data_IF_944731279772
#
_entry.id   IF_944731279772
#
_cell.length_a   1.000
_cell.length_b   1.000
_cell.length_c   1.000
_cell.angle_alpha   90.00
_cell.angle_beta   90.00
_cell.angle_gamma   90.00
#
_symmetry.space_group_name_H-M   'P 1'
#
loop_
_entity.id
_entity.type
_entity.pdbx_description
1 polymer ?
#
# COMPACT_ATOMS: atom_id res chain seq x y z
N UNK A 1 -13.46 4.32 -53.95
CA UNK A 1 -12.40 4.62 -54.96
C UNK A 1 -11.20 3.69 -54.49
N UNK A 2 -11.19 2.82 -54.89
CA UNK A 2 -9.78 1.57 -54.57
C UNK A 2 -8.85 2.22 -55.04
N UNK A 3 -7.95 1.62 -54.13
CA UNK A 3 -6.10 1.03 -54.56
C UNK A 3 -5.46 -0.47 -54.13
N UNK A 4 -5.67 -0.98 -55.32
CA UNK A 4 -5.33 -2.46 -55.79
C UNK A 4 -3.66 -1.95 -56.49
N UNK A 5 -2.22 -2.47 -55.56
CA UNK A 5 -2.23 -3.59 -56.77
C UNK A 5 -1.12 -4.40 -55.92
N UNK A 6 -0.81 -5.63 -55.64
CA UNK A 6 -0.24 -7.07 -55.33
C UNK A 6 0.98 -6.90 -55.73
N UNK A 7 2.25 -7.65 -54.94
CA UNK A 7 3.05 -8.54 -56.00
C UNK A 7 2.69 -10.46 -55.18
N UNK A 8 3.28 -11.33 -55.59
CA UNK A 8 2.97 -12.50 -55.39
C UNK A 8 4.03 -13.10 -54.59
N UNK A 9 4.01 -14.64 -54.41
CA UNK A 9 4.55 -15.59 -53.74
C UNK A 9 4.27 -16.62 -53.32
N UNK A 10 3.70 -17.71 -54.56
CA UNK A 10 3.39 -18.80 -54.58
C UNK A 10 4.10 -20.23 -54.02
N UNK A 11 3.88 -20.84 -52.62
CA UNK A 11 4.03 -22.83 -53.48
C UNK A 11 3.86 -23.22 -52.07
N UNK A 12 2.50 -23.87 -51.91
CA UNK A 12 2.34 -25.34 -51.53
C UNK A 12 2.81 -25.81 -49.50
N UNK A 13 1.39 -26.36 -49.48
CA UNK A 13 1.87 -27.06 -47.86
C UNK A 13 0.05 -27.33 -47.50
N UNK A 14 -0.35 -27.31 -48.02
CA UNK A 14 -1.63 -27.54 -47.65
C UNK A 14 -2.36 -28.99 -46.92
N UNK A 15 -3.48 -28.83 -45.77
CA UNK A 15 -4.69 -29.47 -45.13
C UNK A 15 -6.02 -29.03 -45.28
N UNK A 16 -7.21 -29.09 -46.08
CA UNK A 16 -8.17 -28.52 -46.19
C UNK A 16 -8.93 -29.45 -44.97
N UNK A 17 -10.17 -28.77 -44.62
CA UNK A 17 -11.52 -29.13 -44.41
C UNK A 17 -12.36 -28.41 -44.51
N UNK A 18 -13.43 -28.16 -45.65
CA UNK A 18 -14.81 -27.80 -45.70
C UNK A 18 -15.54 -27.91 -44.75
N UNK A 19 -16.46 -27.13 -43.85
CA UNK A 19 -17.79 -27.32 -44.04
C UNK A 19 -18.85 -26.68 -43.16
N UNK A 20 -19.61 -25.07 -43.33
CA UNK A 20 -20.65 -24.89 -42.91
C UNK A 20 -21.65 -26.29 -42.85
N UNK A 21 -22.87 -26.53 -41.96
CA UNK A 21 -23.49 -25.28 -42.05
C UNK A 21 -24.78 -25.41 -40.40
N UNK A 22 -24.94 -24.27 -40.54
CA UNK A 22 -26.66 -24.36 -39.98
C UNK A 22 -27.05 -23.88 -38.03
N UNK A 23 -27.63 -23.13 -38.33
CA UNK A 23 -28.57 -22.81 -37.04
C UNK A 23 -29.76 -23.87 -36.75
N UNK A 24 -29.08 -24.12 -35.03
CA UNK A 24 -30.06 -25.00 -34.23
C UNK A 24 -30.42 -24.04 -33.07
N UNK A 25 -32.02 -23.29 -32.91
CA UNK A 25 -32.98 -22.91 -31.84
C UNK A 25 -33.20 -23.96 -30.85
N UNK A 26 -32.53 -23.92 -30.04
CA UNK A 26 -32.78 -24.38 -28.18
C UNK A 26 -33.98 -23.77 -27.31
N UNK A 27 -34.58 -23.92 -26.76
CA UNK A 27 -35.52 -23.21 -25.88
C UNK A 27 -35.31 -23.55 -24.72
N UNK A 28 -35.57 -22.06 -24.26
CA UNK A 28 -35.10 -21.76 -22.79
C UNK A 28 -36.08 -22.57 -21.66
N UNK A 29 -35.97 -23.37 -21.09
CA UNK A 29 -36.74 -24.09 -19.99
C UNK A 29 -36.27 -23.80 -18.75
N UNK A 30 -36.91 -23.14 -17.67
CA UNK A 30 -37.68 -22.70 -16.29
C UNK A 30 -37.37 -23.78 -15.70
N UNK A 31 -35.63 -23.83 -14.80
CA UNK A 31 -35.77 -24.44 -13.82
C UNK A 31 -35.85 -23.89 -12.43
N UNK A 32 -36.42 -23.70 -11.42
CA UNK A 32 -36.15 -23.10 -10.44
C UNK A 32 -36.37 -24.15 -9.24
N UNK A 33 -35.20 -24.31 -8.75
CA UNK A 33 -34.80 -24.96 -7.69
C UNK A 33 -34.69 -24.51 -6.40
N UNK A 34 -35.42 -24.83 -5.89
CA UNK A 34 -35.52 -23.80 -4.12
C UNK A 34 -34.41 -24.42 -3.44
N UNK A 35 -33.65 -23.76 -2.79
CA UNK A 35 -32.29 -23.35 -2.61
C UNK A 35 -33.20 -23.82 -0.43
N UNK A 36 -32.50 -24.83 0.51
CA UNK A 36 -32.77 -24.96 1.32
C UNK A 36 -32.68 -24.13 2.71
N UNK A 37 -33.11 -23.33 3.49
CA UNK A 37 -32.65 -22.72 4.42
C UNK A 37 -32.16 -22.96 5.91
N UNK A 38 -30.98 -23.97 5.74
CA UNK A 38 -30.57 -24.32 6.91
C UNK A 38 -28.62 -24.07 6.59
N UNK A 39 -28.22 -23.27 5.40
CA UNK A 39 -26.68 -22.89 5.59
C UNK A 39 -26.34 -21.70 5.49
N UNK A 40 -27.19 -21.30 6.60
CA UNK A 40 -26.52 -19.38 7.41
C UNK A 40 -25.48 -19.58 7.93
N UNK A 41 -25.09 -20.77 8.44
CA UNK A 41 -24.05 -20.49 9.80
C UNK A 41 -23.12 -21.57 9.62
N UNK A 42 -21.75 -21.19 8.89
CA UNK A 42 -20.39 -22.13 8.98
C UNK A 42 -19.72 -21.28 8.11
N UNK A 43 -19.27 -19.90 8.33
CA UNK A 43 -18.23 -19.49 7.59
C UNK A 43 -17.41 -18.44 8.47
N UNK A 44 -17.68 -18.00 9.99
CA UNK A 44 -16.87 -17.61 10.89
C UNK A 44 -16.76 -19.07 12.34
N UNK A 45 -15.93 -19.77 11.82
CA UNK A 45 -14.65 -20.10 12.59
C UNK A 45 -13.54 -21.07 11.63
N UNK A 46 -12.34 -20.26 11.75
CA UNK A 46 -10.90 -20.90 11.95
C UNK A 46 -9.96 -19.40 12.00
N UNK A 47 -9.80 -18.88 13.42
CA UNK A 47 -8.27 -18.10 13.55
C UNK A 47 -9.19 -17.64 14.58
N UNK A 48 -8.25 -18.22 16.18
CA UNK A 48 -8.75 -17.63 17.38
C UNK A 48 -7.87 -16.46 17.80
N UNK A 49 -8.85 -14.92 18.15
CA UNK A 49 -8.45 -13.70 17.73
C UNK A 49 -7.46 -13.50 19.05
N UNK A 50 -7.76 -14.32 19.89
CA UNK A 50 -6.54 -14.30 21.49
C UNK A 50 -5.24 -14.55 20.96
N UNK A 51 -4.96 -14.80 20.37
CA UNK A 51 -3.65 -15.27 20.17
C UNK A 51 -2.55 -13.74 19.56
N UNK A 52 -3.39 -13.49 18.77
CA UNK A 52 -2.75 -11.95 17.90
C UNK A 52 -3.03 -10.74 19.19
N UNK A 53 -3.71 -10.70 19.99
CA UNK A 53 -3.82 -9.07 21.35
C UNK A 53 -2.25 -9.52 22.34
N UNK A 54 -1.75 -10.80 22.11
CA UNK A 54 -0.86 -10.81 23.23
C UNK A 54 0.14 -10.09 22.32
N UNK A 55 0.60 -9.89 21.17
CA UNK A 55 1.90 -9.10 20.63
C UNK A 55 1.22 -7.39 20.85
N UNK A 56 -0.40 -7.05 20.92
CA UNK A 56 -0.48 -5.77 20.70
C UNK A 56 -0.45 -4.63 22.41
N UNK A 57 0.04 -5.53 23.45
CA UNK A 57 -0.15 -5.40 24.83
C UNK A 57 1.21 -4.40 25.45
N UNK A 58 2.27 -4.44 24.45
CA UNK A 58 3.64 -4.12 24.91
C UNK A 58 3.22 -2.25 24.18
N UNK A 59 2.26 -2.14 23.55
CA UNK A 59 2.51 -0.33 22.68
C UNK A 59 1.91 0.18 23.89
N UNK A 60 1.03 0.10 24.69
CA UNK A 60 0.39 1.41 25.21
C UNK A 60 1.11 1.92 26.73
N UNK A 61 2.18 1.62 26.36
CA UNK A 61 2.88 2.61 27.14
C UNK A 61 3.69 3.75 26.97
N UNK A 62 3.25 4.91 25.78
CA UNK A 62 4.18 5.65 25.14
C UNK A 62 3.45 6.68 24.44
N UNK A 63 1.46 6.90 24.08
CA UNK A 63 1.16 7.79 23.91
C UNK A 63 0.00 8.67 24.76
N UNK A 64 0.87 10.06 25.04
CA UNK A 64 0.72 11.12 25.47
C UNK A 64 1.02 12.15 24.32
N UNK A 65 0.03 12.69 23.74
CA UNK A 65 0.37 13.77 22.53
C UNK A 65 0.81 14.21 21.86
N UNK A 66 0.19 13.47 20.03
CA UNK A 66 0.56 14.13 19.15
C UNK A 66 -0.67 14.78 18.34
N UNK A 67 -0.63 16.35 18.52
CA UNK A 67 -1.29 16.92 17.01
C UNK A 67 -1.70 16.02 15.91
N UNK A 68 -3.02 16.30 15.63
CA UNK A 68 -3.10 16.14 14.17
C UNK A 68 -2.17 17.59 13.43
N UNK A 69 -1.11 16.94 12.67
CA UNK A 69 -0.14 17.51 11.99
C UNK A 69 -0.60 17.11 10.11
N UNK A 70 -1.04 18.03 9.56
CA UNK A 70 -1.31 18.50 8.12
C UNK A 70 -0.11 17.09 7.32
N UNK A 71 -0.15 16.30 6.94
CA UNK A 71 0.68 15.51 5.80
C UNK A 71 0.47 16.43 4.35
N UNK A 72 0.40 17.88 4.34
CA UNK A 72 0.83 18.10 2.70
C UNK A 72 2.31 17.46 1.58
N UNK A 73 2.11 17.07 0.45
CA UNK A 73 2.79 16.17 -0.04
C UNK A 73 3.09 17.28 -0.87
N UNK A 74 3.65 18.07 -0.52
CA UNK A 74 4.50 19.17 -1.62
C UNK A 74 5.85 19.46 -1.55
N UNK A 75 6.06 18.68 -2.88
CA UNK A 75 7.56 18.30 -3.08
C UNK A 75 7.88 19.35 -3.80
N UNK A 76 8.69 20.28 -3.60
CA UNK A 76 9.58 21.66 -3.78
C UNK A 76 10.54 20.59 -3.91
N UNK A 77 10.40 21.23 -5.79
CA UNK A 77 11.80 21.33 -6.36
C UNK A 77 13.02 22.01 -6.01
N UNK A 78 13.95 21.38 -5.49
CA UNK A 78 15.62 22.36 -4.81
C UNK A 78 16.39 21.62 -5.62
N UNK A 79 17.52 21.91 -5.92
CA UNK A 79 18.23 21.91 -6.77
C UNK A 79 19.49 20.15 -6.11
N UNK A 80 19.79 19.37 -6.88
CA UNK A 80 20.44 18.75 -5.87
C UNK A 80 22.06 19.36 -6.13
N UNK A 81 22.58 19.91 -5.15
CA UNK A 81 24.04 20.11 -5.05
C UNK A 81 24.45 18.88 -3.97
N UNK A 82 25.51 18.55 -4.14
CA UNK A 82 26.27 17.32 -3.58
C UNK A 82 26.92 18.62 -2.18
N UNK A 83 26.75 18.36 -1.05
CA UNK A 83 27.82 18.45 -0.41
C UNK A 83 28.11 17.47 0.94
N UNK A 84 28.67 16.34 1.41
CA UNK A 84 29.11 15.67 2.26
C UNK A 84 28.84 16.45 3.49
N UNK A 85 28.11 15.32 4.86
CA UNK A 85 27.54 15.76 6.10
C UNK A 85 28.05 14.51 6.96
N UNK A 86 29.63 14.78 7.50
CA UNK A 86 29.65 13.56 8.58
C UNK A 86 30.40 14.89 9.26
N UNK A 87 30.09 14.72 10.74
CA UNK A 87 30.21 15.72 11.66
C UNK A 87 31.94 15.17 12.25
N UNK A 88 32.71 16.09 12.31
CA UNK A 88 34.11 15.98 12.58
C UNK A 88 34.25 16.14 14.19
N UNK A 89 35.24 15.07 14.68
CA UNK A 89 35.04 14.97 16.11
C UNK A 89 35.63 16.13 16.93
N UNK A 90 35.13 16.70 18.09
CA UNK A 90 36.15 17.56 19.08
C UNK A 90 36.52 16.96 19.97
N UNK A 91 38.23 17.27 19.94
CA UNK A 91 38.92 16.80 21.09
C UNK A 91 38.63 17.99 22.43
N UNK A 92 38.12 16.55 23.55
CA UNK A 92 38.05 17.52 24.80
C UNK A 92 39.21 16.63 25.86
N UNK A 93 39.61 17.44 26.60
CA UNK A 93 41.04 17.37 27.85
C UNK A 93 40.24 16.35 29.07
N UNK A 94 41.41 15.62 29.15
CA UNK A 94 41.42 14.50 30.00
C UNK A 94 40.80 15.23 31.50
N UNK A 95 40.61 14.23 31.88
CA UNK A 95 40.88 14.60 33.86
C UNK A 95 40.36 13.08 34.30
N UNK A 96 41.67 12.72 35.08
CA UNK A 96 41.74 11.52 35.73
C UNK A 96 40.89 11.59 36.98
N UNK A 97 39.87 9.96 37.28
CA UNK A 97 38.97 9.47 38.89
C UNK A 97 39.65 8.37 38.38
N UNK A 98 39.67 7.41 39.42
CA UNK A 98 40.12 5.80 39.82
C UNK A 98 39.19 5.45 40.39
N UNK A 99 39.30 4.20 40.07
CA UNK A 99 38.95 2.68 40.28
C UNK A 99 36.84 2.35 40.57
N UNK A 100 36.77 1.44 39.51
CA UNK A 100 36.03 0.41 39.96
C UNK A 100 36.21 -0.60 38.84
N UNK A 101 36.64 -1.82 38.52
CA UNK A 101 36.73 -2.66 37.70
C UNK A 101 35.47 -3.58 37.82
N UNK A 102 34.71 -3.01 36.73
CA UNK A 102 33.24 -3.84 36.43
C UNK A 102 34.01 -4.37 35.11
N UNK A 103 33.74 -5.99 34.80
CA UNK A 103 33.71 -7.20 34.09
C UNK A 103 33.02 -6.38 33.13
N UNK A 104 33.62 -6.03 31.74
CA UNK A 104 32.66 -5.50 30.48
C UNK A 104 32.56 -6.79 30.01
N UNK A 105 31.66 -7.89 29.87
CA UNK A 105 31.34 -8.57 29.30
C UNK A 105 31.15 -7.65 27.69
N UNK A 106 32.66 -7.66 27.19
CA UNK A 106 32.63 -7.72 25.98
C UNK A 106 31.49 -8.18 24.75
N UNK A 107 30.64 -7.32 24.34
CA UNK A 107 30.01 -7.48 23.51
C UNK A 107 30.55 -7.72 22.24
N UNK A 108 31.37 -8.75 21.95
CA UNK A 108 31.64 -9.16 20.33
C UNK A 108 31.20 -8.04 19.03
N UNK A 109 31.75 -6.90 18.39
CA UNK A 109 30.94 -6.52 17.52
C UNK A 109 30.60 -7.66 16.37
N UNK A 110 29.06 -7.88 15.97
CA UNK A 110 28.65 -9.02 15.66
C UNK A 110 29.65 -9.08 14.21
N UNK A 111 30.22 -10.33 14.17
CA UNK A 111 30.72 -10.20 12.35
C UNK A 111 29.67 -10.66 11.59
N UNK A 112 30.06 -10.11 10.53
CA UNK A 112 29.42 -10.35 9.81
C UNK A 112 29.65 -11.72 9.32
N UNK A 113 28.20 -12.74 8.96
CA UNK A 113 28.38 -14.41 8.37
C UNK A 113 27.90 -14.25 7.22
N UNK A 114 28.71 -14.45 6.10
CA UNK A 114 28.27 -14.69 4.69
C UNK A 114 28.15 -16.29 4.44
N UNK A 115 27.13 -17.10 3.98
CA UNK A 115 27.63 -18.13 3.75
C UNK A 115 28.57 -18.62 2.41
N UNK A 116 29.12 -19.72 2.69
CA UNK A 116 30.38 -19.75 1.38
C UNK A 116 29.74 -19.77 -0.22
N UNK A 117 28.46 -20.39 0.30
CA UNK A 117 27.61 -21.04 -1.34
C UNK A 117 27.07 -19.12 -1.47
N UNK A 118 26.72 -18.54 -1.22
CA UNK A 118 26.44 -16.54 -1.10
C UNK A 118 27.15 -16.20 -2.40
N UNK A 119 26.43 -15.61 -3.40
CA UNK A 119 27.41 -15.35 -4.13
C UNK A 119 26.67 -13.10 -3.89
N UNK A 120 28.13 -12.97 -3.39
CA UNK A 120 28.09 -11.33 -3.13
C UNK A 120 29.30 -10.69 -3.90
N UNK A 121 28.45 -9.85 -4.85
CA UNK A 121 29.58 -8.92 -5.61
C UNK A 121 30.82 -7.72 -4.73
N UNK A 122 32.00 -8.00 -5.11
CA UNK A 122 32.60 -7.17 -4.74
C UNK A 122 32.56 -5.93 -4.33
N UNK A 123 31.88 -4.94 -5.21
CA UNK A 123 31.05 -3.85 -4.96
C UNK A 123 30.41 -3.31 -4.27
N UNK A 124 29.30 -4.53 -3.79
CA UNK A 124 27.95 -4.57 -2.68
C UNK A 124 28.56 -4.30 -1.21
N UNK A 125 28.13 -3.04 -0.80
CA UNK A 125 28.51 -2.46 0.40
C UNK A 125 27.81 -3.11 1.79
N UNK A 126 28.17 -3.90 2.32
CA UNK A 126 27.68 -4.80 3.64
C UNK A 126 27.77 -4.24 4.83
N UNK A 127 27.01 -3.87 5.59
CA UNK A 127 26.78 -3.58 6.69
C UNK A 127 27.75 -4.63 8.05
N UNK A 128 27.32 -4.18 9.37
CA UNK A 128 27.83 -5.00 10.36
C UNK A 128 26.57 -5.35 10.96
N UNK A 129 27.23 -7.04 11.37
CA UNK A 129 26.19 -7.69 12.03
C UNK A 129 25.51 -8.47 11.00
N UNK A 130 25.55 -8.02 9.14
CA UNK A 130 24.85 -8.57 8.37
C UNK A 130 25.16 -10.26 8.09
N UNK A 131 23.74 -11.17 8.24
CA UNK A 131 24.03 -12.30 7.87
C UNK A 131 23.54 -12.95 6.61
N UNK A 132 23.99 -13.28 5.56
CA UNK A 132 23.67 -13.47 4.34
C UNK A 132 24.00 -15.41 4.27
N UNK A 133 22.54 -16.23 4.28
CA UNK A 133 22.75 -17.22 4.24
C UNK A 133 22.90 -17.95 2.75
N UNK A 134 22.92 -19.66 2.77
CA UNK A 134 22.70 -20.22 1.69
C UNK A 134 22.64 -19.92 0.30
N UNK A 135 22.94 -19.70 -0.73
CA UNK A 135 22.46 -19.65 -2.67
C UNK A 135 22.27 -18.40 -2.45
N UNK A 136 22.24 -17.24 -1.97
CA UNK A 136 21.84 -16.01 -1.63
C UNK A 136 22.76 -15.43 -2.99
N UNK A 137 21.58 -14.33 -3.55
CA UNK A 137 22.83 -13.27 -4.45
C UNK A 137 22.43 -11.97 -4.27
N UNK A 138 23.78 -11.31 -3.81
CA UNK A 138 24.07 -9.72 -4.00
C UNK A 138 24.76 -8.96 -4.99
N UNK A 139 23.71 -8.34 -5.88
CA UNK A 139 24.20 -7.66 -7.00
C UNK A 139 25.21 -6.62 -6.67
N UNK A 140 25.77 -5.76 -7.83
CA UNK A 140 26.43 -4.43 -8.04
C UNK A 140 25.39 -3.67 -7.43
N UNK A 141 26.14 -2.92 -6.73
CA UNK A 141 25.50 -1.36 -6.37
C UNK A 141 24.34 -1.39 -5.52
N UNK A 142 24.28 -2.47 -5.11
CA UNK A 142 23.22 -2.83 -3.46
C UNK A 142 24.51 -2.60 -2.45
N UNK A 143 23.30 -1.83 -1.10
CA UNK A 143 23.50 -1.52 -0.29
C UNK A 143 22.91 -2.24 1.16
N UNK A 144 23.19 -2.75 2.04
CA UNK A 144 22.82 -3.12 2.82
C UNK A 144 23.33 -2.74 4.08
N UNK A 145 22.19 -2.28 5.07
CA UNK A 145 22.88 -1.85 6.39
C UNK A 145 22.76 -2.38 7.39
N UNK A 146 23.14 -2.51 8.65
CA UNK A 146 23.79 -2.83 9.59
C UNK A 146 22.52 -4.20 10.52
N UNK A 147 23.16 -4.69 10.76
CA UNK A 147 21.83 -6.11 11.48
C UNK A 147 20.70 -7.10 10.26
N UNK A 148 21.50 -6.30 8.85
CA UNK A 148 20.46 -7.02 7.54
C UNK A 148 20.24 -8.85 7.94
N UNK A 149 19.24 -10.02 7.87
CA UNK A 149 19.24 -10.96 7.66
C UNK A 149 19.05 -11.01 6.54
N UNK A 150 19.67 -11.71 5.27
CA UNK A 150 19.22 -12.54 4.09
C UNK A 150 19.35 -14.41 4.13
N UNK A 151 17.96 -14.84 4.09
CA UNK A 151 17.57 -15.85 4.06
C UNK A 151 18.07 -16.70 2.74
N UNK A 152 18.01 -17.77 2.87
CA UNK A 152 18.32 -18.70 1.70
C UNK A 152 17.93 -18.35 0.49
N UNK A 153 18.58 -18.65 -0.37
CA UNK A 153 17.84 -18.24 -1.65
C UNK A 153 17.29 -16.93 -2.05
N UNK A 154 17.62 -16.01 -0.84
CA UNK A 154 16.72 -14.61 -1.25
C UNK A 154 17.71 -13.78 -2.39
N UNK A 155 17.77 -12.67 -3.32
CA UNK A 155 18.21 -12.01 -4.03
C UNK A 155 17.82 -10.66 -4.42
N UNK A 156 19.22 -10.13 -3.99
CA UNK A 156 18.91 -8.44 -4.13
C UNK A 156 20.08 -7.99 -4.95
N UNK A 157 19.47 -7.40 -6.37
CA UNK A 157 20.11 -6.48 -6.95
C UNK A 157 19.72 -5.46 -7.59
N UNK A 158 20.06 -4.66 -8.59
CA UNK A 158 20.23 -3.18 -9.25
C UNK A 158 20.77 -2.34 -7.72
N UNK A 159 20.21 -1.08 -8.31
CA UNK A 159 21.11 -0.44 -7.47
C UNK A 159 19.94 0.05 -6.39
N UNK A 160 19.94 -0.73 -5.28
CA UNK A 160 19.37 -1.20 -3.67
C UNK A 160 20.29 -0.83 -3.07
N UNK A 161 19.14 0.10 -2.39
CA UNK A 161 19.27 0.31 -0.64
C UNK A 161 18.27 -0.19 0.03
N UNK A 162 19.29 -1.57 1.34
CA UNK A 162 18.04 -1.44 2.47
C UNK A 162 19.16 -0.91 4.05
N UNK A 163 17.89 -0.81 4.68
CA UNK A 163 18.29 0.17 5.59
C UNK A 163 18.79 -1.00 7.00
N UNK A 164 18.55 -0.81 7.80
CA UNK A 164 19.34 -1.94 9.60
C UNK A 164 17.77 -2.51 9.45
N UNK A 165 18.59 -3.91 10.21
CA UNK A 165 18.03 -4.45 10.69
C UNK A 165 16.48 -5.31 9.77
N UNK A 166 16.87 -5.17 8.39
CA UNK A 166 16.08 -5.65 7.35
C UNK A 166 15.68 -7.50 7.34
N UNK A 167 14.60 -7.98 7.18
CA UNK A 167 14.70 -9.22 7.10
C UNK A 167 14.39 -9.76 5.63
N UNK A 168 14.92 -10.97 4.62
CA UNK A 168 14.75 -10.80 3.77
C UNK A 168 14.73 -12.51 3.16
N UNK A 169 12.90 -13.00 3.45
CA UNK A 169 12.66 -14.23 3.50
C UNK A 169 13.59 -15.04 2.53
N UNK A 170 13.11 -16.16 2.52
CA UNK A 170 13.90 -17.34 1.67
C UNK A 170 13.28 -17.03 -0.03
N UNK A 171 13.39 -17.26 -0.76
CA UNK A 171 12.87 -16.61 -2.71
C UNK A 171 12.82 -15.38 -2.74
N UNK A 172 12.77 -14.75 -1.36
CA UNK A 172 12.37 -12.97 -2.03
C UNK A 172 13.45 -12.18 -2.86
N UNK A 173 12.64 -11.52 -3.85
CA UNK A 173 13.59 -10.93 -4.77
C UNK A 173 13.46 -9.21 -4.57
N UNK A 174 14.32 -8.50 -4.14
CA UNK A 174 14.15 -6.71 -4.01
C UNK A 174 15.29 -6.43 -5.00
N UNK A 175 14.62 -5.62 -5.91
CA UNK A 175 15.17 -4.82 -6.79
C UNK A 175 15.24 -5.22 -8.14
N UNK A 176 15.88 -4.79 -8.95
CA UNK A 176 16.32 -5.17 -10.18
C UNK A 176 17.15 -4.25 -11.39
N UNK A 177 17.75 -4.74 -12.69
CA UNK A 177 18.96 -4.08 -13.05
C UNK A 177 18.40 -3.23 -14.00
N UNK A 178 17.07 -2.40 -14.10
CA UNK A 178 16.59 -1.51 -15.23
C UNK A 178 17.05 0.03 -14.10
N UNK A 179 17.23 1.23 -14.93
CA UNK A 179 17.84 2.54 -14.64
C UNK A 179 17.22 2.85 -13.14
N UNK A 180 17.51 3.86 -12.12
CA UNK A 180 17.08 3.85 -11.44
C UNK A 180 17.55 3.62 -9.94
N UNK A 181 16.28 3.45 -8.90
CA UNK A 181 16.81 2.89 -8.00
C UNK A 181 15.58 2.32 -6.97
N UNK A 182 15.98 1.29 -6.01
CA UNK A 182 14.60 0.95 -4.69
C UNK A 182 15.80 1.21 -3.57
N UNK A 183 14.53 1.64 -3.17
CA UNK A 183 15.16 2.29 -1.55
C UNK A 183 14.08 2.00 -0.43
N UNK A 184 14.66 1.28 0.67
CA UNK A 184 13.57 0.34 1.85
C UNK A 184 14.03 1.05 2.80
N UNK A 185 13.80 1.40 3.79
CA UNK A 185 13.97 1.74 5.20
C UNK A 185 14.45 0.86 6.02
N UNK A 186 14.23 0.89 7.61
CA UNK A 186 14.76 0.10 8.43
C UNK A 186 13.43 -0.93 8.97
N UNK A 187 13.97 -1.97 9.42
CA UNK A 187 12.99 -3.09 10.31
C UNK A 187 12.21 -3.11 8.99
N UNK A 188 12.37 -3.75 7.94
CA UNK A 188 11.40 -4.38 7.27
C UNK A 188 11.46 -5.70 7.03
N UNK A 189 10.27 -6.53 6.81
CA UNK A 189 10.19 -7.63 6.49
C UNK A 189 9.64 -8.08 5.29
N UNK A 190 10.93 -8.69 4.73
CA UNK A 190 10.34 -8.93 3.02
C UNK A 190 9.80 -10.59 2.72
N UNK A 191 8.30 -11.19 2.83
CA UNK A 191 8.00 -12.27 2.68
C UNK A 191 8.48 -13.37 1.76
N UNK A 192 8.41 -14.65 1.95
CA UNK A 192 8.58 -15.44 0.98
C UNK A 192 8.04 -15.20 -0.02
N UNK A 193 9.19 -15.85 -1.41
CA UNK A 193 9.01 -14.95 -3.09
C UNK A 193 8.09 -13.54 -3.07
N UNK A 194 8.09 -12.85 -2.07
CA UNK A 194 7.77 -11.19 -2.63
C UNK A 194 8.35 -10.65 -3.77
N UNK A 195 8.52 -10.18 -4.39
CA UNK A 195 8.90 -9.29 -5.73
C UNK A 195 8.98 -8.19 -5.39
N UNK A 196 9.70 -7.26 -5.08
CA UNK A 196 9.88 -5.68 -4.48
C UNK A 196 10.82 -5.29 -5.83
N UNK A 197 10.61 -3.49 -5.85
CA UNK A 197 11.15 -2.75 -6.89
C UNK A 197 11.42 -3.78 -8.02
N UNK A 198 10.62 -4.32 -8.80
CA UNK A 198 10.51 -4.59 -10.17
C UNK A 198 10.15 -3.34 -11.28
N UNK A 199 10.22 -3.59 -12.71
CA UNK A 199 9.66 -2.96 -13.32
C UNK A 199 8.46 -2.94 -13.50
N UNK A 200 7.64 -1.87 -13.60
CA UNK A 200 5.92 -1.65 -13.42
C UNK A 200 5.48 -2.36 -15.01
N UNK A 201 4.40 -2.65 -15.01
CA UNK A 201 3.74 -3.34 -15.83
C UNK A 201 2.39 -2.25 -16.59
N UNK A 202 3.15 -1.20 -16.82
CA UNK A 202 2.52 -0.16 -17.91
C UNK A 202 3.38 -0.20 -19.32
N UNK A 203 2.34 -0.54 -20.00
CA UNK A 203 2.56 0.03 -21.66
C UNK A 203 3.45 1.09 -22.05
N UNK A 204 3.04 2.05 -20.92
CA UNK A 204 3.74 3.36 -21.40
C UNK A 204 5.06 3.75 -20.99
N UNK A 205 5.29 2.55 -20.06
CA UNK A 205 6.93 2.49 -19.73
C UNK A 205 7.80 2.55 -20.88
N UNK A 206 9.26 3.71 -20.63
CA UNK A 206 9.74 3.50 -21.45
C UNK A 206 11.34 2.36 -21.64
N UNK A 207 11.49 1.92 -22.51
CA UNK A 207 12.86 0.77 -22.06
C UNK A 207 13.86 1.97 -21.94
N UNK A 208 14.55 1.53 -20.56
CA UNK A 208 16.17 2.34 -20.48
C UNK A 208 15.16 3.55 -19.77
N UNK A 209 14.24 4.46 -19.57
CA UNK A 209 13.80 5.15 -18.22
C UNK A 209 14.26 4.59 -17.03
N UNK A 210 14.72 5.60 -16.30
CA UNK A 210 14.89 5.60 -14.63
C UNK A 210 14.02 5.20 -14.06
N UNK A 211 13.60 4.01 -12.98
CA UNK A 211 11.81 4.06 -12.30
C UNK A 211 12.79 3.90 -11.00
N UNK A 212 11.47 3.99 -9.85
CA UNK A 212 12.41 4.43 -8.78
C UNK A 212 10.86 4.44 -7.72
N UNK A 213 11.33 3.10 -6.84
CA UNK A 213 10.65 3.13 -5.59
C UNK A 213 11.12 3.04 -4.30
N UNK A 214 10.75 3.81 -3.14
CA UNK A 214 10.37 4.03 -2.47
C UNK A 214 10.03 3.44 -0.96
N UNK A 215 10.48 2.64 0.23
CA UNK A 215 9.96 1.96 1.05
C UNK A 215 10.53 2.50 2.46
N UNK A 216 8.91 3.49 3.04
CA UNK A 216 9.91 3.45 4.43
C UNK A 216 10.02 2.43 5.91
N UNK A 217 9.69 2.46 6.92
CA UNK A 217 10.42 1.38 7.99
C UNK A 217 9.51 0.69 8.28
N UNK A 218 9.77 -0.63 9.41
CA UNK A 218 8.95 -1.28 9.95
C UNK A 218 7.58 -1.76 8.85
N UNK A 219 7.72 -2.10 7.62
CA UNK A 219 6.52 -2.55 7.35
C UNK A 219 7.17 -4.10 6.96
N UNK A 220 5.79 -4.94 7.10
CA UNK A 220 5.57 -6.20 7.45
C UNK A 220 5.12 -6.53 5.81
N UNK A 221 5.84 -7.12 4.60
CA UNK A 221 5.57 -6.92 3.44
C UNK A 221 5.55 -8.70 3.43
N UNK A 222 4.32 -9.64 2.83
CA UNK A 222 4.54 -10.84 3.10
C UNK A 222 4.47 -11.54 1.79
N UNK A 223 3.98 -13.26 1.96
CA UNK A 223 4.73 -14.08 0.71
C UNK A 223 3.84 -13.54 -0.71
N UNK A 224 4.41 -13.55 -1.71
CA UNK A 224 3.92 -13.32 -2.61
C UNK A 224 3.32 -11.84 -2.87
N UNK A 225 3.51 -11.53 -2.04
CA UNK A 225 3.51 -9.56 -2.42
C UNK A 225 4.64 -9.12 -3.77
N UNK A 226 3.66 -8.19 -4.48
CA UNK A 226 4.60 -7.75 -5.90
C UNK A 226 4.15 -6.37 -5.38
N UNK A 227 5.45 -5.33 -5.78
CA UNK A 227 5.74 -4.26 -5.27
C UNK A 227 6.25 -3.23 -6.86
N UNK A 228 5.66 -2.87 -7.54
CA UNK A 228 6.67 -1.92 -8.63
C UNK A 228 7.04 -0.76 -8.37
N UNK A 229 8.07 -0.51 -9.61
CA UNK A 229 8.90 1.06 -9.12
C UNK A 229 7.55 2.15 -10.37
N UNK A 230 8.11 3.07 -10.43
CA UNK A 230 7.15 4.03 -11.00
C UNK A 230 7.65 4.32 -12.55
N UNK A 231 6.55 4.22 -13.56
CA UNK A 231 6.05 4.10 -14.85
C UNK A 231 6.93 5.25 -15.47
N UNK A 232 7.87 6.38 -14.53
CA UNK A 232 8.36 7.43 -14.98
C UNK A 232 9.52 8.12 -14.38
N UNK A 233 10.81 8.74 -14.81
CA UNK A 233 11.81 9.02 -14.11
C UNK A 233 11.33 10.30 -13.42
N UNK A 234 10.24 10.83 -13.06
CA UNK A 234 9.32 12.20 -12.75
C UNK A 234 9.03 11.49 -11.13
N UNK A 235 8.32 10.72 -11.38
CA UNK A 235 7.48 10.08 -10.41
C UNK A 235 8.49 8.75 -9.34
N UNK A 236 7.80 8.33 -8.31
CA UNK A 236 8.19 7.06 -7.68
C UNK A 236 6.88 6.60 -6.84
N UNK A 237 6.95 5.08 -6.73
CA UNK A 237 6.10 4.76 -6.41
C UNK A 237 6.81 4.72 -4.67
N UNK A 238 5.54 5.06 -3.83
CA UNK A 238 6.19 5.49 -2.36
C UNK A 238 5.13 4.82 -1.33
N UNK A 239 5.72 4.21 -0.21
CA UNK A 239 5.45 3.41 0.47
C UNK A 239 5.75 3.62 1.61
N UNK A 240 4.83 4.57 2.98
CA UNK A 240 5.57 5.02 4.10
C UNK A 240 5.29 3.94 5.29
N UNK A 241 5.67 4.01 6.42
CA UNK A 241 5.80 3.60 7.72
C UNK A 241 4.74 2.12 8.29
N UNK A 242 4.86 1.17 9.13
CA UNK A 242 4.64 0.32 9.71
C UNK A 242 2.91 -0.49 8.97
N UNK A 243 2.95 -0.32 7.64
CA UNK A 243 2.39 -1.13 7.04
C UNK A 243 2.22 -2.64 6.95
N UNK A 244 1.06 -3.15 7.43
CA UNK A 244 1.15 -4.66 6.87
C UNK A 244 0.39 -4.97 5.21
N UNK A 245 1.20 -5.88 4.28
CA UNK A 245 1.12 -6.10 3.33
C UNK A 245 0.81 -7.59 3.14
N UNK A 246 -0.17 -8.22 3.50
CA UNK A 246 -0.53 -9.61 3.73
C UNK A 246 -0.71 -10.22 2.15
N UNK A 247 -0.45 -11.51 2.23
CA UNK A 247 -0.18 -12.53 0.72
C UNK A 247 -0.59 -12.09 -0.49
N UNK A 248 -0.31 -12.07 -1.35
CA UNK A 248 0.02 -11.88 -2.60
C UNK A 248 -1.03 -10.41 -2.86
N UNK A 249 -0.85 -9.57 -2.05
CA UNK A 249 -1.17 -8.06 -2.29
C UNK A 249 -0.30 -7.52 -3.45
N UNK A 250 -0.86 -6.32 -4.49
CA UNK A 250 -0.11 -6.03 -5.28
C UNK A 250 -0.20 -4.08 -5.43
N UNK A 251 1.25 -3.76 -5.20
CA UNK A 251 1.12 -2.32 -5.55
C UNK A 251 1.52 -2.28 -7.12
N UNK A 252 0.90 -1.48 -7.66
CA UNK A 252 1.31 -0.93 -8.91
C UNK A 252 2.25 0.47 -8.80
N UNK A 253 2.90 0.65 -10.41
CA UNK A 253 3.66 1.84 -10.33
C UNK A 253 2.91 3.02 -9.71
N UNK A 254 3.62 4.02 -9.17
CA UNK A 254 3.28 5.39 -8.73
C UNK A 254 2.17 5.47 -7.33
N UNK A 255 1.90 4.49 -7.32
CA UNK A 255 1.03 4.66 -6.07
C UNK A 255 1.80 5.23 -4.63
N UNK A 256 0.69 5.98 -4.17
CA UNK A 256 1.56 6.80 -2.48
C UNK A 256 0.88 6.08 -1.99
N UNK A 257 1.16 4.99 -0.52
CA UNK A 257 0.73 4.96 0.28
C UNK A 257 1.43 5.42 1.77
N UNK A 258 0.81 6.10 2.69
CA UNK A 258 0.70 5.84 3.75
C UNK A 258 1.00 4.96 4.91
N UNK A 259 0.70 5.03 6.25
CA UNK A 259 1.24 4.48 6.96
C UNK A 259 0.00 3.56 7.71
N UNK A 260 0.46 2.72 8.55
CA UNK A 260 -0.06 1.60 9.52
C UNK A 260 -1.40 1.55 8.79
N UNK A 261 -1.25 1.04 7.45
CA UNK A 261 -1.94 0.78 6.53
C UNK A 261 -1.96 -0.59 6.79
N UNK A 262 -3.45 -1.66 7.00
CA UNK A 262 -3.23 -3.00 6.18
C UNK A 262 -3.98 -3.02 5.13
N UNK A 263 -3.30 -3.99 4.30
CA UNK A 263 -3.62 -4.65 3.00
C UNK A 263 -4.00 -6.06 2.91
N UNK A 264 -5.14 -6.75 3.42
CA UNK A 264 -5.42 -7.83 3.29
C UNK A 264 -5.30 -8.63 2.37
N UNK A 265 -5.46 -10.22 2.12
CA UNK A 265 -4.59 -11.15 0.90
C UNK A 265 -5.38 -10.07 -0.11
N UNK A 266 -4.44 -10.68 -1.39
CA UNK A 266 -4.84 -10.37 -3.07
C UNK A 266 -5.44 -9.18 -3.20
N UNK A 267 -5.42 -7.77 -1.96
CA UNK A 267 -5.55 -7.00 -2.49
C UNK A 267 -4.65 -6.58 -3.62
N UNK A 268 -5.36 -5.84 -4.61
CA UNK A 268 -5.05 -5.20 -6.11
C UNK A 268 -5.15 -3.87 -6.02
N UNK A 269 -3.82 -2.99 -6.13
CA UNK A 269 -4.08 -1.63 -5.92
C UNK A 269 -3.18 -1.24 -7.49
N UNK A 270 -4.32 -0.28 -8.36
CA UNK A 270 -3.93 0.15 -9.29
C UNK A 270 -2.84 0.97 -9.67
N UNK A 271 -2.54 1.32 -10.69
CA UNK A 271 -1.19 2.25 -11.39
C UNK A 271 -2.01 4.10 -10.53
N UNK A 272 -1.23 4.56 -9.72
CA UNK A 272 -1.42 6.00 -9.12
C UNK A 272 -2.23 5.94 -8.41
N UNK A 273 -2.82 5.05 -7.75
CA UNK A 273 -3.73 4.89 -6.54
C UNK A 273 -2.79 5.79 -5.30
N UNK A 274 -3.01 6.70 -4.73
CA UNK A 274 -3.21 7.05 -3.01
C UNK A 274 -3.74 6.58 -2.12
N UNK A 275 -2.99 6.43 -1.07
CA UNK A 275 -3.90 5.42 0.21
C UNK A 275 -3.20 6.51 1.37
N UNK A 276 -4.28 7.04 1.94
CA UNK A 276 -3.79 7.27 3.39
C UNK A 276 -3.21 6.71 4.32
N UNK A 277 -3.54 7.28 5.68
CA UNK A 277 -3.04 6.05 7.00
C UNK A 277 -4.11 5.59 7.39
N UNK A 278 -3.97 4.21 8.39
CA UNK A 278 -5.05 3.53 9.15
C UNK A 278 -5.64 2.94 8.29
N UNK A 279 -5.72 3.08 6.92
CA UNK A 279 -6.50 1.88 6.02
C UNK A 279 -6.33 0.69 6.41
N UNK A 280 -8.04 -0.12 6.07
CA UNK A 280 -7.93 -1.63 6.06
C UNK A 280 -8.71 -2.09 4.97
N UNK A 281 -8.26 -2.82 4.19
CA UNK A 281 -8.72 -3.99 3.16
C UNK A 281 -8.97 -4.95 3.48
N UNK A 282 -10.39 -5.26 3.47
CA UNK A 282 -10.52 -6.86 3.51
C UNK A 282 -9.70 -7.88 2.29
N UNK A 283 -10.19 -9.18 1.99
CA UNK A 283 -9.39 -9.75 1.32
C UNK A 283 -9.69 -9.92 -0.19
N UNK A 284 -9.16 -9.60 -1.36
CA UNK A 284 -9.75 -9.56 -2.84
C UNK A 284 -9.98 -8.30 -3.24
N UNK A 285 -9.59 -7.54 -2.07
CA UNK A 285 -9.96 -5.72 -3.04
C UNK A 285 -9.28 -5.41 -3.91
N UNK A 286 -9.86 -5.19 -5.11
CA UNK A 286 -9.96 -3.97 -6.38
C UNK A 286 -9.46 -2.53 -6.20
N UNK A 287 -8.17 -2.40 -6.39
CA UNK A 287 -8.20 -0.60 -6.54
C UNK A 287 -8.18 -0.21 -7.58
N UNK A 288 -9.20 0.85 -8.39
CA UNK A 288 -9.14 1.14 -9.50
C UNK A 288 -7.69 2.13 -9.77
N UNK A 289 -7.23 2.37 -10.60
CA UNK A 289 -6.08 3.46 -11.24
C UNK A 289 -6.56 4.87 -11.02
N UNK A 290 -5.72 5.60 -10.29
CA UNK A 290 -6.48 6.75 -9.75
C UNK A 290 -7.09 7.25 -8.82
N UNK A 291 -7.37 5.99 -8.06
CA UNK A 291 -8.04 6.36 -6.86
C UNK A 291 -7.86 6.67 -5.92
N UNK A 292 -8.10 7.53 -4.91
CA UNK A 292 -8.00 7.92 -3.44
C UNK A 292 -8.22 7.70 -2.40
N UNK A 293 -7.82 7.07 -1.50
CA UNK A 293 -8.95 5.97 -0.59
C UNK A 293 -7.71 6.75 0.91
N UNK A 294 -9.00 7.91 1.28
CA UNK A 294 -8.13 8.69 2.30
C UNK A 294 -8.30 8.29 3.97
N UNK A 295 -7.80 8.48 4.64
CA UNK A 295 -7.34 8.04 6.11
C UNK A 295 -8.53 7.15 7.24
N UNK A 296 -8.21 6.14 7.56
CA UNK A 296 -9.42 5.70 8.62
C UNK A 296 -10.42 4.71 7.62
N UNK A 297 -10.54 5.05 6.54
CA UNK A 297 -11.26 3.99 5.50
C UNK A 297 -11.27 2.73 5.36
N UNK A 298 -12.45 1.98 5.56
CA UNK A 298 -12.78 0.38 5.44
C UNK A 298 -12.96 -0.03 4.23
N UNK A 299 -12.35 -0.72 3.91
CA UNK A 299 -12.43 -1.50 1.96
C UNK A 299 -13.25 -3.07 2.51
N UNK A 300 -14.27 -3.36 2.49
CA UNK A 300 -14.56 -4.93 2.91
C UNK A 300 -13.98 -5.74 1.74
N UNK A 301 -14.17 -6.80 2.41
CA UNK A 301 -13.69 -7.99 1.27
C UNK A 301 -14.32 -8.31 -0.08
N UNK A 302 -13.63 -8.24 -1.17
CA UNK A 302 -14.00 -8.28 -2.55
C UNK A 302 -14.43 -7.13 -3.04
N UNK A 303 -14.31 -5.74 -2.30
CA UNK A 303 -14.82 -4.84 -3.01
C UNK A 303 -14.16 -4.39 -4.10
N UNK A 304 -14.88 -3.60 -5.29
CA UNK A 304 -13.88 -3.48 -6.57
C UNK A 304 -14.38 -1.93 -6.68
N UNK A 305 -13.15 -1.04 -5.78
CA UNK A 305 -13.28 0.60 -5.54
C UNK A 305 -12.90 0.99 -6.88
N UNK A 306 -13.92 2.06 -7.67
CA UNK A 306 -13.77 2.76 -8.78
C UNK A 306 -13.41 4.17 -9.01
N UNK A 307 -13.97 4.82 -7.45
CA UNK A 307 -13.79 6.27 -7.32
C UNK A 307 -13.36 6.04 -5.97
N UNK A 308 -13.10 7.33 -5.25
CA UNK A 308 -12.21 7.98 -4.11
C UNK A 308 -13.28 7.40 -3.25
N UNK A 309 -12.92 6.92 -1.98
CA UNK A 309 -13.37 7.17 -0.58
C UNK A 309 -12.84 8.26 0.20
N UNK A 310 -13.85 8.87 0.51
CA UNK A 310 -13.59 10.03 1.70
C UNK A 310 -13.18 9.19 3.34
N UNK A 311 -12.42 10.38 4.26
CA UNK A 311 -11.61 9.79 5.09
C UNK A 311 -13.02 9.10 5.84
N UNK A 312 -12.70 8.41 7.07
CA UNK A 312 -13.68 7.44 7.62
C UNK A 312 -14.62 6.60 7.79
N UNK A 313 -14.79 6.54 5.88
CA UNK A 313 -15.67 6.15 5.69
C UNK A 313 -15.29 4.31 5.09
N UNK A 314 -16.46 3.91 5.24
CA UNK A 314 -16.22 2.42 4.70
C UNK A 314 -17.26 2.25 3.07
N UNK A 315 -16.70 1.35 2.85
CA UNK A 315 -17.19 0.88 1.27
C UNK A 315 -17.27 -0.44 0.82
N UNK A 316 -17.87 -1.20 0.24
CA UNK A 316 -18.14 -2.44 -0.41
C UNK A 316 -19.30 -3.40 -1.49
N UNK A 317 -18.64 -3.64 -1.94
CA UNK A 317 -19.45 -4.74 -3.18
C UNK A 317 -18.49 -4.40 -4.45
N UNK A 318 -19.24 -4.96 -5.68
CA UNK A 318 -18.29 -4.91 -7.05
C UNK A 318 -19.52 -3.75 -7.62
N UNK A 319 -18.43 -2.75 -7.84
CA UNK A 319 -18.26 -1.63 -7.95
C UNK A 319 -18.81 -0.74 -6.64
N UNK A 320 -18.04 -0.60 -6.06
CA UNK A 320 -17.49 -0.20 -4.32
C UNK A 320 -18.65 1.24 -3.76
N UNK A 321 -20.15 0.48 -3.10
CA UNK A 321 -20.58 1.68 -2.73
C UNK A 321 -20.13 2.19 -0.85
N UNK A 322 -20.73 3.57 -0.71
CA UNK A 322 -20.65 3.69 0.71
C UNK A 322 -21.77 3.21 1.70
N UNK A 323 -20.89 2.50 2.64
CA UNK A 323 -21.70 1.84 3.82
C UNK A 323 -21.94 2.48 4.77
N UNK A 324 -21.16 3.73 5.68
CA UNK A 324 -21.52 4.39 6.75
C UNK A 324 -20.22 4.64 7.01
N UNK A 325 -20.01 4.71 8.64
CA UNK A 325 -18.65 5.39 8.72
C UNK A 325 -18.16 4.13 9.50
N UNK A 326 -16.81 3.72 9.32
CA UNK A 326 -15.72 3.20 10.35
C UNK A 326 -16.01 3.38 11.81
N UNK A 327 -17.21 3.08 12.25
CA UNK A 327 -16.96 3.84 13.53
C UNK A 327 -15.76 2.92 14.32
N UNK A 328 -16.01 1.06 14.48
CA UNK A 328 -14.95 0.25 14.91
C UNK A 328 -13.55 0.53 14.73
N UNK A 329 -13.30 0.88 14.09
CA UNK A 329 -11.72 1.65 13.46
C UNK A 329 -11.61 2.69 14.58
N UNK A 330 -12.29 3.53 14.35
CA UNK A 330 -12.17 5.05 14.99
C UNK A 330 -12.21 4.63 16.17
N UNK A 331 -13.12 3.59 16.91
CA UNK A 331 -13.01 3.64 18.92
C UNK A 331 -12.04 2.97 19.26
N UNK A 332 -11.08 2.03 18.14
CA UNK A 332 -10.08 1.40 18.40
C UNK A 332 -8.75 2.09 18.38
N UNK A 333 -9.34 3.15 17.88
CA UNK A 333 -7.44 4.26 17.97
C UNK A 333 -8.06 5.09 18.99
N UNK A 334 -9.10 5.32 19.42
CA UNK A 334 -9.24 6.24 20.36
C UNK A 334 -9.91 7.48 20.04
N UNK A 335 -10.63 7.37 19.21
CA UNK A 335 -11.38 8.69 18.84
C UNK A 335 -12.32 8.92 19.95
N UNK A 336 -12.51 10.25 20.24
CA UNK A 336 -13.17 10.61 21.79
C UNK A 336 -15.52 10.64 20.89
N UNK A 337 -16.06 10.26 22.21
CA UNK A 337 -17.51 10.10 21.97
C UNK A 337 -18.05 11.42 20.77
N UNK A 338 -17.38 12.44 21.55
CA UNK A 338 -17.55 14.46 20.61
C UNK A 338 -17.09 14.10 19.23
N UNK A 339 -15.84 13.68 18.75
CA UNK A 339 -15.49 13.30 17.47
C UNK A 339 -16.41 12.51 16.69
N UNK A 340 -16.95 11.33 17.27
CA UNK A 340 -17.42 10.34 16.61
C UNK A 340 -18.85 11.09 16.67
N UNK A 341 -19.19 11.49 16.95
CA UNK A 341 -20.52 11.99 17.25
C UNK A 341 -20.51 13.34 16.08
N UNK A 342 -19.59 14.15 15.83
CA UNK A 342 -19.73 15.37 15.28
C UNK A 342 -19.36 14.84 13.80
N UNK A 343 -18.33 13.61 13.97
CA UNK A 343 -18.46 12.95 12.37
C UNK A 343 -19.53 12.69 11.75
N UNK A 344 -20.20 11.72 12.86
CA UNK A 344 -21.90 11.02 12.31
C UNK A 344 -22.51 12.54 11.92
N UNK A 345 -23.20 13.51 12.82
CA UNK A 345 -23.92 14.51 11.88
C UNK A 345 -23.46 14.92 11.02
N UNK A 346 -21.94 15.08 10.72
CA UNK A 346 -21.41 15.80 9.11
C UNK A 346 -21.90 14.72 8.39
N UNK A 347 -21.40 13.19 8.11
CA UNK A 347 -21.88 12.33 7.08
C UNK A 347 -23.28 11.96 7.19
N UNK A 348 -24.27 12.78 7.95
CA UNK A 348 -25.80 12.34 7.97
C UNK A 348 -25.98 13.70 7.02
N UNK A 349 -25.83 14.70 6.99
CA UNK A 349 -26.27 15.89 6.69
C UNK A 349 -25.32 15.90 5.00
N UNK A 350 -24.05 14.91 4.89
CA UNK A 350 -23.67 14.79 3.60
C UNK A 350 -24.56 14.00 2.91
N UNK A 351 -24.58 13.05 3.07
CA UNK A 351 -24.99 10.58 2.95
C UNK A 351 -26.54 10.91 3.12
N UNK A 352 -26.71 11.42 4.01
CA UNK A 352 -27.99 10.81 4.51
C UNK A 352 -29.50 11.59 4.52
N UNK A 353 -28.99 13.04 3.58
CA UNK A 353 -30.25 13.66 4.06
C UNK A 353 -31.67 13.42 3.01
N UNK A 354 -32.41 13.69 3.96
CA UNK A 354 -34.16 13.45 3.18
C UNK A 354 -34.67 14.41 2.08
N UNK A 355 -34.14 15.85 2.67
CA UNK A 355 -34.53 16.95 2.54
C UNK A 355 -34.43 17.24 1.00
N UNK A 356 -35.78 17.03 0.13
CA UNK A 356 -35.53 17.16 -1.18
C UNK A 356 -35.10 18.63 -1.78
N UNK A 357 -35.61 19.68 -0.48
CA UNK A 357 -34.83 20.74 -1.26
C UNK A 357 -33.35 21.78 -0.84
N UNK A 358 -32.53 20.14 -0.10
CA UNK A 358 -31.28 20.62 0.28
C UNK A 358 -29.97 20.66 -0.65
N UNK A 359 -30.62 20.93 -1.85
CA UNK A 359 -29.46 21.03 -3.14
C UNK A 359 -28.80 20.26 -3.32
N UNK A 360 -27.63 19.98 -4.02
CA UNK A 360 -26.41 18.92 -4.33
C UNK A 360 -25.52 18.35 -2.99
N UNK A 361 -24.81 17.54 -3.61
CA UNK A 361 -23.32 17.09 -2.56
C UNK A 361 -22.74 19.08 -2.22
N UNK A 362 -22.37 19.54 -2.76
CA UNK A 362 -21.55 20.44 -2.94
C UNK A 362 -22.38 21.64 -2.12
N UNK A 363 -23.66 22.14 -2.29
CA UNK A 363 -24.39 23.21 -1.29
C UNK A 363 -24.48 21.84 0.21
N UNK A 364 -24.61 21.35 0.10
CA UNK A 364 -24.18 20.60 1.79
C UNK A 364 -23.31 20.75 2.34
N UNK A 365 -22.16 20.19 1.52
CA UNK A 365 -20.51 20.46 2.23
C UNK A 365 -20.67 22.05 2.68
N UNK A 366 -20.56 23.00 1.38
CA UNK A 366 -20.76 24.48 1.80
C UNK A 366 -21.57 24.84 3.34
N UNK A 367 -22.93 24.39 3.42
CA UNK A 367 -23.63 24.60 4.93
C UNK A 367 -22.72 23.92 5.90
N UNK A 368 -22.21 22.63 5.62
CA UNK A 368 -21.13 22.44 6.73
C UNK A 368 -20.28 23.25 7.08
N UNK A 369 -19.31 23.38 6.21
CA UNK A 369 -18.06 24.15 6.41
C UNK A 369 -18.45 25.93 6.91
N UNK A 370 -19.67 26.04 7.00
CA UNK A 370 -19.87 27.46 7.74
C UNK A 370 -20.47 27.50 8.78
N UNK A 371 -20.56 25.97 9.10
CA UNK A 371 -21.30 25.24 10.90
C UNK A 371 -20.38 25.56 11.95
N UNK A 372 -20.66 26.82 12.38
CA UNK A 372 -19.41 26.72 13.87
C UNK A 372 -19.32 25.81 14.86
N UNK A 373 -20.22 24.89 15.04
CA UNK A 373 -20.38 23.72 15.85
C UNK A 373 -19.33 23.17 15.36
N UNK A 374 -18.98 22.46 14.41
CA UNK A 374 -18.30 21.45 13.45
C UNK A 374 -17.19 22.21 13.22
N UNK A 375 -16.97 23.32 12.89
CA UNK A 375 -15.58 23.97 12.50
C UNK A 375 -14.80 23.46 14.18
N UNK A 376 -15.12 23.81 14.87
CA UNK A 376 -14.79 23.37 16.08
C UNK A 376 -14.08 22.39 16.54
N UNK A 377 -14.46 20.91 15.87
CA UNK A 377 -14.08 19.87 15.92
C UNK A 377 -13.34 19.13 14.84
N UNK A 378 -11.50 19.36 15.02
CA UNK A 378 -10.74 19.14 13.86
C UNK A 378 -11.22 17.53 12.73
N UNK A 379 -11.51 16.61 13.37
CA UNK A 379 -11.68 15.63 12.83
C UNK A 379 -12.65 15.39 12.08
N UNK A 380 -14.25 16.11 12.19
CA UNK A 380 -15.37 16.80 11.22
C UNK A 380 -15.01 17.29 10.58
N UNK A 381 -13.82 18.42 10.22
CA UNK A 381 -13.15 19.33 9.33
C UNK A 381 -12.48 18.79 8.62
N UNK A 382 -11.98 17.24 9.23
CA UNK A 382 -10.69 16.60 8.11
C UNK A 382 -12.12 15.79 7.07
N UNK A 383 -12.84 15.66 7.65
CA UNK A 383 -14.01 14.70 6.84
C UNK A 383 -14.61 15.49 5.84
N UNK A 384 -14.68 17.12 5.99
CA UNK A 384 -15.67 17.86 5.19
C UNK A 384 -14.39 18.40 3.57
N UNK A 385 -13.14 18.73 4.11
CA UNK A 385 -11.98 18.63 3.94
C UNK A 385 -11.33 17.06 2.40
N UNK A 386 -11.57 16.30 3.23
CA UNK A 386 -11.82 14.75 2.29
C UNK A 386 -12.68 14.64 1.33
N UNK A 387 -14.16 15.26 1.53
CA UNK A 387 -14.94 15.13 0.86
C UNK A 387 -15.11 16.43 -0.57
N UNK A 388 -14.68 17.37 0.02
CA UNK A 388 -13.92 17.88 -0.78
C UNK A 388 -12.80 18.15 -2.28
N UNK A 389 -11.81 17.40 -1.54
CA UNK A 389 -10.75 16.95 -2.21
C UNK A 389 -11.35 15.78 -3.37
N UNK A 390 -12.04 15.32 -2.99
CA UNK A 390 -12.59 13.73 -3.46
C UNK A 390 -13.73 15.09 -5.22
N UNK A 391 -14.09 15.84 -5.11
CA UNK A 391 -14.89 16.32 -5.73
C UNK A 391 -13.86 17.69 -6.76
N UNK A 392 -12.67 17.69 -6.53
CA UNK A 392 -11.41 18.80 -7.33
C UNK A 392 -10.96 18.20 -8.95
N UNK A 393 -10.60 18.87 -9.35
CA UNK A 393 -10.45 18.44 -10.86
C UNK A 393 -9.64 17.73 -10.91
N UNK A 394 -9.38 16.48 -11.69
CA UNK A 394 -8.85 15.46 -12.14
C UNK A 394 -9.00 14.02 -11.20
N UNK A 395 -10.00 14.37 -9.97
CA UNK A 395 -10.45 13.64 -9.28
C UNK A 395 -11.49 12.52 -10.02
N UNK A 396 -11.45 11.28 -9.50
CA UNK A 396 -12.54 10.35 -9.62
C UNK A 396 -13.60 10.48 -9.01
N UNK A 397 -13.82 11.15 -8.30
CA UNK A 397 -15.18 11.64 -7.68
C UNK A 397 -15.62 10.71 -6.36
N UNK A 398 -16.27 10.72 -5.94
CA UNK A 398 -16.69 9.78 -4.35
C UNK A 398 -17.29 8.51 -4.90
N UNK A 399 -17.48 7.36 -4.54
CA UNK A 399 -17.98 6.45 -4.60
C UNK A 399 -19.54 6.28 -4.36
N UNK A 400 -20.10 5.24 -5.10
CA UNK A 400 -21.71 5.93 -4.80
C UNK A 400 -21.96 5.64 -3.48
N UNK A 401 -23.43 6.33 -3.06
CA UNK A 401 -23.86 6.28 -1.99
C UNK A 401 -25.06 6.27 -2.25
N UNK A 402 -26.00 6.01 -1.50
CA UNK A 402 -27.25 5.67 -1.41
C UNK A 402 -28.23 7.13 -0.93
N UNK A 403 -28.85 7.76 -1.53
CA UNK A 403 -29.52 8.64 -1.11
C UNK A 403 -30.60 8.20 -0.66
N UNK A 404 -31.22 8.46 0.53
CA UNK A 404 -32.42 7.55 1.32
C UNK A 404 -33.33 8.43 1.02
N UNK A 405 -34.13 8.28 -0.62
CA UNK A 405 -35.75 9.04 -0.59
C UNK A 405 -36.46 7.93 0.29
N UNK A 406 -37.25 9.01 0.74
CA UNK A 406 -38.15 7.81 1.08
C UNK A 406 -39.38 7.84 0.37
N UNK A 407 -39.09 6.70 0.71
CA UNK A 407 -39.67 5.42 -1.23
C UNK A 407 -39.56 4.74 -1.56
N UNK A 408 -39.24 3.44 -0.34
CA UNK A 408 -38.91 1.73 -0.65
C UNK A 408 -39.49 1.38 0.61
#
# INVERSE_FOLDING_TARGET
MAAQVFFNGSLLGGISCTSTPSSLSVPRSSLTLPVPTSLRKSLYSMVSWKDLLSRHRSFKRGMRSSALADSDFSVKKDEMQTQSMFPAARRGKENAVSTTTVNATSVLPERKIIHETAVVHPDAFIGEGVVISAFCTVGPGVSIGNGCKLHPSSHVCGNTELGEGCEIMNGAVVGSDLPGRTVIGNHNTIGYHAVVGVKAQDLKYKEGDECFLHIGNNNDIREYVSIHRSSKPNDCTVIGDHNLFMATSHVAHDCKLGNHNILANGTLVGGHVIIGDYIHTGGAVGIHQFCHIDSYSFLAAGAMVTRDVPMYIMVSGNRAELRGLNLEGMRRLGFSDLEIKSIRRAYQKLFMNRDVGAGGLEDRLADLEANEDLANVPAAVALLRSVRNCLGENRRGICTYRLWNSGS
#
